data_IF_815114351636
#
_entry.id   IF_815114351636
#
_cell.length_a   1.000
_cell.length_b   1.000
_cell.length_c   1.000
_cell.angle_alpha   90.00
_cell.angle_beta   90.00
_cell.angle_gamma   90.00
#
_symmetry.space_group_name_H-M   'P 1'
#
loop_
_entity.id
_entity.type
_entity.pdbx_description
1 polymer ?
#
# COMPACT_ATOMS: atom_id res chain seq x y z
N UNK A 1 -30.42 -11.11 1.32
CA UNK A 1 -29.33 -10.46 2.16
C UNK A 1 -28.52 -10.21 0.63
N UNK A 2 -28.33 -8.62 0.64
CA UNK A 2 -27.50 -8.45 -0.02
C UNK A 2 -25.88 -8.11 0.78
N UNK A 3 -24.61 -8.23 0.22
CA UNK A 3 -23.59 -8.01 1.49
C UNK A 3 -22.58 -7.43 0.08
N UNK A 4 -21.93 -6.23 1.02
CA UNK A 4 -20.78 -5.87 -0.13
C UNK A 4 -19.65 -5.83 0.78
N UNK A 5 -18.29 -6.34 0.34
CA UNK A 5 -17.56 -6.29 0.65
C UNK A 5 -16.74 -4.82 -0.06
N UNK A 6 -15.83 -4.10 0.75
CA UNK A 6 -14.74 -3.44 0.14
C UNK A 6 -13.38 -3.79 0.80
N UNK A 7 -12.49 -3.35 -0.12
CA UNK A 7 -11.52 -3.43 0.37
C UNK A 7 -9.73 -3.35 -0.45
N UNK A 8 -8.19 -3.73 0.18
CA UNK A 8 -7.80 -4.05 -0.88
C UNK A 8 -7.27 -5.17 -0.57
N UNK A 9 -7.12 -5.91 -1.46
CA UNK A 9 -6.55 -7.72 -1.10
C UNK A 9 -5.29 -7.76 -0.95
N UNK A 10 -4.49 -7.05 -1.73
CA UNK A 10 -3.08 -6.54 -1.42
C UNK A 10 -2.91 -6.02 -0.41
N UNK A 11 -3.23 -6.03 0.69
CA UNK A 11 -2.91 -5.28 2.09
C UNK A 11 -3.07 -6.67 2.66
N UNK A 12 -2.54 -6.25 4.29
CA UNK A 12 -2.56 -7.02 5.08
C UNK A 12 -3.43 -8.64 5.15
N UNK A 13 -2.95 -9.81 5.23
CA UNK A 13 -3.48 -10.80 5.14
C UNK A 13 -3.87 -11.14 7.06
N UNK A 14 -5.29 -12.06 7.09
CA UNK A 14 -6.07 -12.15 8.11
C UNK A 14 -4.50 -12.43 8.99
N UNK A 15 -4.40 -11.71 10.51
CA UNK A 15 -3.63 -11.99 11.43
C UNK A 15 -4.14 -13.44 12.40
N UNK A 16 -3.55 -14.56 12.83
CA UNK A 16 -3.78 -15.63 13.79
C UNK A 16 -3.35 -15.80 14.41
N UNK A 17 -2.97 -15.89 15.64
CA UNK A 17 -1.88 -15.22 16.61
C UNK A 17 -1.40 -17.00 16.73
N UNK A 18 -0.36 -17.49 16.43
CA UNK A 18 0.58 -18.79 16.69
C UNK A 18 0.10 -19.56 15.36
N UNK A 19 -0.74 -18.79 14.51
CA UNK A 19 -1.37 -19.69 13.19
C UNK A 19 -0.01 -19.81 12.50
N UNK A 20 0.07 -20.71 11.49
CA UNK A 20 1.09 -20.99 10.34
C UNK A 20 0.73 -20.42 9.10
N UNK A 21 1.17 -20.41 7.88
CA UNK A 21 0.99 -19.78 6.82
C UNK A 21 -0.37 -20.27 6.48
N UNK A 22 -0.24 -21.82 6.41
CA UNK A 22 -1.89 -22.57 6.13
C UNK A 22 -2.89 -21.99 6.70
N UNK A 23 -3.01 -21.83 7.97
CA UNK A 23 -3.90 -21.48 8.73
C UNK A 23 -4.18 -19.45 7.97
N UNK A 24 -3.45 -18.75 7.80
CA UNK A 24 -3.74 -17.48 7.69
C UNK A 24 -4.32 -17.62 5.63
N UNK A 25 -3.47 -18.39 5.20
CA UNK A 25 -4.26 -18.69 3.65
C UNK A 25 -5.60 -19.31 4.09
N UNK A 26 -5.92 -20.17 4.47
CA UNK A 26 -6.93 -20.85 4.76
C UNK A 26 -8.26 -19.61 5.72
N UNK A 27 -7.72 -19.36 6.11
CA UNK A 27 -8.64 -17.83 6.80
C UNK A 27 -8.84 -16.67 5.96
N UNK A 28 -8.27 -16.51 4.86
CA UNK A 28 -8.27 -15.65 3.64
C UNK A 28 -9.88 -15.78 3.03
N UNK A 29 -10.26 -14.33 2.32
CA UNK A 29 -11.39 -15.01 2.53
C UNK A 29 -11.23 -15.27 0.86
N UNK A 30 -10.41 -15.40 0.14
CA UNK A 30 -10.20 -15.99 -1.55
C UNK A 30 -10.12 -17.37 -1.36
N UNK A 31 -9.76 -17.80 -0.45
CA UNK A 31 -9.91 -19.21 0.10
C UNK A 31 -11.27 -20.34 0.80
N UNK A 32 -11.92 -19.14 1.17
CA UNK A 32 -13.33 -19.99 1.35
C UNK A 32 -14.11 -20.04 0.07
N UNK A 33 -15.12 -21.24 0.64
CA UNK A 33 -16.07 -22.26 0.04
C UNK A 33 -17.09 -20.93 -0.68
N UNK A 34 -17.29 -19.58 -0.07
CA UNK A 34 -18.31 -18.39 -0.79
C UNK A 34 -17.40 -17.92 -1.93
N UNK A 35 -16.11 -18.17 -2.12
CA UNK A 35 -15.31 -17.06 -3.36
C UNK A 35 -15.89 -17.16 -4.34
N UNK A 36 -16.30 -18.47 -4.62
CA UNK A 36 -16.89 -18.76 -6.63
C UNK A 36 -18.57 -18.17 -6.46
N UNK A 37 -19.03 -17.41 -5.15
CA UNK A 37 -20.64 -16.78 -5.51
C UNK A 37 -20.04 -15.57 -5.14
N UNK A 38 -18.62 -14.83 -5.32
CA UNK A 38 -18.96 -13.46 -4.96
C UNK A 38 -18.72 -12.42 -6.30
N UNK A 39 -19.48 -11.62 -6.87
CA UNK A 39 -19.07 -10.64 -7.84
C UNK A 39 -17.76 -9.90 -7.19
N UNK A 40 -16.93 -10.10 -8.25
CA UNK A 40 -15.72 -9.04 -8.14
C UNK A 40 -15.92 -7.72 -9.03
N UNK A 41 -15.81 -6.61 -8.17
CA UNK A 41 -15.90 -5.26 -8.93
C UNK A 41 -14.29 -4.16 -8.70
N UNK A 42 -13.83 -4.24 -9.37
CA UNK A 42 -12.71 -3.63 -9.53
C UNK A 42 -12.73 -1.72 -9.56
N UNK A 43 -12.32 -0.82 -8.28
CA UNK A 43 -12.21 0.26 -8.97
C UNK A 43 -10.41 0.40 -9.75
N UNK A 44 -11.03 0.89 -11.31
CA UNK A 44 -9.62 0.88 -11.59
C UNK A 44 -9.20 2.59 -12.19
N UNK A 45 -9.94 3.66 -11.02
CA UNK A 45 -9.96 4.86 -11.53
C UNK A 45 -9.30 5.06 -10.05
N UNK A 46 -8.21 6.05 -10.14
CA UNK A 46 -7.27 7.01 -9.18
C UNK A 46 -8.13 8.74 -8.60
N UNK A 47 -8.99 8.02 -7.60
CA UNK A 47 -9.92 9.46 -7.78
C UNK A 47 -8.65 10.96 -7.33
N UNK A 48 -7.49 10.64 -6.89
CA UNK A 48 -6.62 11.49 -5.99
C UNK A 48 -6.28 12.39 -6.99
N UNK A 49 -6.16 11.51 -8.45
CA UNK A 49 -5.73 12.86 -9.64
C UNK A 49 -6.73 13.26 -10.47
N UNK A 50 -8.09 13.48 -9.78
CA UNK A 50 -9.20 13.87 -10.05
C UNK A 50 -9.37 15.93 -9.37
N UNK A 51 -9.10 15.82 -8.36
CA UNK A 51 -8.61 17.15 -7.81
C UNK A 51 -8.44 18.40 -8.61
N UNK A 52 -9.08 18.91 -8.28
CA UNK A 52 -9.38 20.18 -9.54
C UNK A 52 -7.88 21.26 -8.48
N UNK A 53 -7.71 21.37 -7.70
CA UNK A 53 -6.61 22.10 -6.95
C UNK A 53 -5.72 21.50 -6.97
N UNK A 54 -5.34 20.65 -8.14
CA UNK A 54 -3.72 19.88 -7.81
C UNK A 54 -2.78 20.09 -8.63
N UNK A 55 -1.70 20.73 -8.94
CA UNK A 55 -1.06 21.15 -10.41
C UNK A 55 -0.73 19.80 -11.40
N UNK A 56 -0.54 20.22 -12.55
CA UNK A 56 -0.17 19.34 -13.43
C UNK A 56 0.81 18.24 -13.06
N UNK A 57 1.82 19.41 -12.69
CA UNK A 57 3.39 18.66 -11.85
C UNK A 57 3.18 17.38 -10.92
N UNK A 58 1.97 18.15 -9.75
CA UNK A 58 1.69 17.01 -8.81
C UNK A 58 0.71 15.99 -9.27
N UNK A 59 0.25 16.49 -10.35
CA UNK A 59 -0.73 14.91 -11.06
C UNK A 59 0.22 13.89 -11.56
N UNK A 60 1.10 14.71 -12.11
CA UNK A 60 2.74 13.27 -12.45
C UNK A 60 3.06 12.61 -11.34
N UNK A 61 3.58 13.26 -10.21
CA UNK A 61 3.95 12.69 -9.43
C UNK A 61 3.05 11.97 -8.49
N UNK A 62 2.04 11.93 -8.32
CA UNK A 62 0.74 11.34 -7.95
C UNK A 62 1.00 10.14 -9.20
N UNK A 63 0.13 10.15 -10.78
CA UNK A 63 1.03 9.05 -11.09
C UNK A 63 1.86 7.93 -11.35
N UNK A 64 3.06 9.01 -11.19
CA UNK A 64 4.34 7.41 -11.30
C UNK A 64 4.16 7.07 -9.70
N UNK A 65 4.06 8.12 -8.65
CA UNK A 65 3.94 6.93 -7.19
C UNK A 65 2.80 5.96 -7.53
N UNK A 66 1.54 6.05 -8.06
CA UNK A 66 0.58 5.10 -8.11
C UNK A 66 0.74 4.03 -9.00
N UNK A 67 1.39 4.34 -10.09
CA UNK A 67 1.84 3.22 -10.99
C UNK A 67 3.20 1.80 -10.13
N UNK A 68 3.76 2.98 -9.89
CA UNK A 68 4.78 2.11 -9.07
C UNK A 68 4.33 1.38 -7.75
N UNK A 69 3.23 2.03 -6.47
CA UNK A 69 2.98 0.82 -5.84
C UNK A 69 1.79 -0.05 -6.07
N UNK A 70 1.39 0.23 -7.34
CA UNK A 70 0.22 -0.92 -8.01
C UNK A 70 1.44 -2.27 -8.46
N UNK A 71 2.50 -1.61 -9.31
CA UNK A 71 3.70 -2.88 -9.36
C UNK A 71 3.98 -3.41 -8.27
N UNK A 72 4.44 -2.75 -7.19
CA UNK A 72 4.51 -3.49 -6.13
C UNK A 72 3.59 -4.61 -5.57
N UNK A 73 2.10 -3.80 -5.26
CA UNK A 73 1.22 -4.96 -4.50
C UNK A 73 0.71 -5.94 -5.64
N UNK A 74 0.93 -5.94 -7.31
CA UNK A 74 0.90 -6.72 -8.08
C UNK A 74 1.85 -7.77 -8.18
N UNK A 75 3.10 -7.77 -7.60
CA UNK A 75 4.19 -8.32 -7.79
C UNK A 75 4.83 -8.16 -8.79
N UNK A 76 4.83 -6.99 -9.51
CA UNK A 76 5.79 -7.44 -10.87
C UNK A 76 6.46 -6.33 -11.05
N UNK A 77 6.43 -5.42 -9.57
CA UNK A 77 8.08 -4.72 -9.18
C UNK A 77 9.81 -5.40 -9.52
N UNK A 78 10.32 -5.02 -9.99
CA UNK A 78 11.63 -5.09 -9.94
C UNK A 78 12.00 -4.87 -8.87
N UNK A 79 12.49 -6.67 -8.03
CA UNK A 79 13.00 -6.97 -6.95
C UNK A 79 13.80 -8.55 -6.66
N UNK A 80 14.67 -8.41 -5.92
CA UNK A 80 15.71 -9.56 -5.57
C UNK A 80 14.88 -10.30 -4.60
N UNK A 81 14.89 -11.83 -5.31
CA UNK A 81 14.45 -12.66 -4.35
C UNK A 81 15.14 -13.37 -3.22
N UNK A 82 14.59 -13.31 -1.94
CA UNK A 82 15.41 -13.94 -0.90
C UNK A 82 15.77 -14.95 -0.75
N UNK A 83 17.40 -15.06 -0.73
CA UNK A 83 17.74 -16.34 -0.84
C UNK A 83 17.88 -17.57 0.45
N UNK A 84 16.71 -16.84 1.56
CA UNK A 84 16.11 -17.01 2.60
C UNK A 84 14.82 -17.61 2.56
N UNK A 85 14.11 -17.39 2.27
CA UNK A 85 12.49 -17.06 1.69
C UNK A 85 11.75 -17.00 0.52
N UNK A 86 11.63 -17.98 0.14
CA UNK A 86 10.99 -18.30 -1.57
C UNK A 86 10.07 -17.44 -1.52
N UNK A 87 8.94 -17.09 -0.92
CA UNK A 87 7.91 -16.14 -0.57
C UNK A 87 7.83 -14.77 -0.77
N UNK A 88 9.35 -14.26 -0.25
CA UNK A 88 9.81 -13.00 0.12
C UNK A 88 10.66 -12.37 -1.21
N UNK A 89 10.31 -11.38 -1.79
CA UNK A 89 10.94 -10.52 -2.80
C UNK A 89 11.26 -9.15 -2.46
N UNK A 90 12.76 -8.38 -2.13
CA UNK A 90 13.12 -7.28 -1.42
C UNK A 90 13.32 -6.48 -2.87
N UNK A 91 12.28 -5.19 -2.39
CA UNK A 91 12.24 -4.16 -3.72
C UNK A 91 12.67 -2.91 -3.29
N UNK A 92 13.49 -2.66 -4.40
CA UNK A 92 14.08 -1.15 -4.09
C UNK A 92 13.41 -0.26 -4.21
N UNK A 93 13.23 1.06 -2.86
CA UNK A 93 12.23 1.79 -2.76
C UNK A 93 13.08 3.44 -3.65
N UNK A 94 12.37 3.93 -4.17
CA UNK A 94 13.34 5.01 -5.38
C UNK A 94 13.41 5.85 -4.25
N UNK A 95 14.28 6.57 -4.78
CA UNK A 95 15.12 7.39 -3.93
C UNK A 95 14.61 8.69 -3.56
N UNK A 96 13.62 9.38 -4.74
CA UNK A 96 13.03 10.46 -4.64
C UNK A 96 11.66 10.32 -3.93
N UNK A 97 11.05 8.93 -2.98
CA UNK A 97 10.49 9.00 -2.00
C UNK A 97 11.09 8.54 -0.72
N UNK A 98 12.56 8.57 -0.49
CA UNK A 98 13.50 8.48 0.49
C UNK A 98 13.03 9.52 0.93
N UNK A 99 13.06 9.70 2.54
CA UNK A 99 13.01 10.77 3.51
C UNK A 99 14.23 10.78 3.94
N UNK A 100 15.52 11.56 3.61
CA UNK A 100 16.79 12.09 3.91
C UNK A 100 16.41 12.40 5.64
N UNK A 101 17.38 12.08 6.50
CA UNK A 101 17.53 12.54 7.97
C UNK A 101 19.07 12.45 8.20
N UNK A 102 19.22 13.47 9.08
CA UNK A 102 20.58 13.34 9.87
C UNK A 102 21.13 12.69 11.18
N UNK A 103 19.73 13.46 11.51
CA UNK A 103 20.06 12.64 13.13
C UNK A 103 18.54 11.89 14.04
N UNK A 104 17.52 13.03 13.63
CA UNK A 104 16.17 12.33 14.03
C UNK A 104 15.36 12.12 13.34
N UNK A 105 14.71 10.94 12.71
CA UNK A 105 14.01 10.65 12.36
C UNK A 105 12.52 11.31 12.35
N UNK A 106 12.06 10.78 13.75
CA UNK A 106 10.88 11.01 14.26
C UNK A 106 10.35 12.68 14.20
N UNK A 107 11.00 13.41 14.39
CA UNK A 107 11.12 15.28 14.15
C UNK A 107 10.83 14.95 12.69
N UNK A 108 11.80 14.31 11.97
CA UNK A 108 11.85 14.92 10.25
C UNK A 108 10.32 14.70 9.76
N UNK A 109 10.09 13.63 10.17
CA UNK A 109 8.64 12.57 9.63
C UNK A 109 7.61 13.93 9.78
N UNK A 110 7.40 14.23 11.33
CA UNK A 110 6.65 15.55 11.75
C UNK A 110 6.74 16.03 11.19
N UNK A 111 7.60 17.17 11.01
CA UNK A 111 7.86 18.32 10.22
C UNK A 111 7.48 18.39 8.27
N UNK A 112 7.44 17.07 8.17
CA UNK A 112 7.25 16.90 6.85
C UNK A 112 5.88 16.75 6.44
N UNK A 113 5.17 15.98 7.55
CA UNK A 113 3.48 15.66 7.41
C UNK A 113 2.81 16.65 8.04
N UNK A 114 3.48 17.78 8.95
CA UNK A 114 2.84 18.31 9.60
C UNK A 114 3.45 19.89 9.36
N UNK A 115 3.27 20.26 8.64
CA UNK A 115 3.84 21.78 8.24
C UNK A 115 3.48 22.96 8.90
N UNK A 116 4.13 23.37 10.02
CA UNK A 116 3.84 24.28 11.16
C UNK A 116 2.94 23.99 12.29
N UNK A 117 3.40 22.60 12.63
CA UNK A 117 2.34 22.00 13.77
C UNK A 117 2.84 23.31 15.28
N UNK A 118 4.00 23.40 15.13
CA UNK A 118 4.04 24.80 16.39
C UNK A 118 3.69 26.44 15.88
N UNK A 119 3.26 26.62 14.59
CA UNK A 119 2.23 27.85 14.67
C UNK A 119 1.07 27.88 14.70
N UNK A 120 0.52 26.74 14.69
CA UNK A 120 -0.99 26.49 15.07
C UNK A 120 -1.49 25.74 16.35
N UNK A 121 -0.49 26.01 16.95
CA UNK A 121 -0.54 25.23 18.10
C UNK A 121 -0.35 26.43 19.70
N UNK A 122 0.45 27.58 18.75
CA UNK A 122 1.24 28.74 20.61
C UNK A 122 0.33 29.74 19.61
#
# INVERSE_FOLDING_TARGET
MTIILGGNFRQILPIIPAGTKEDIINASLNNSYLWPYFKLLSLTENMRLKNPNTTEQEKKEILEFSEWILSVGNGTADGIKDSKNEDATWIKIPEKYIIQYELNPIEKISELIYDNLQKKFN
#
